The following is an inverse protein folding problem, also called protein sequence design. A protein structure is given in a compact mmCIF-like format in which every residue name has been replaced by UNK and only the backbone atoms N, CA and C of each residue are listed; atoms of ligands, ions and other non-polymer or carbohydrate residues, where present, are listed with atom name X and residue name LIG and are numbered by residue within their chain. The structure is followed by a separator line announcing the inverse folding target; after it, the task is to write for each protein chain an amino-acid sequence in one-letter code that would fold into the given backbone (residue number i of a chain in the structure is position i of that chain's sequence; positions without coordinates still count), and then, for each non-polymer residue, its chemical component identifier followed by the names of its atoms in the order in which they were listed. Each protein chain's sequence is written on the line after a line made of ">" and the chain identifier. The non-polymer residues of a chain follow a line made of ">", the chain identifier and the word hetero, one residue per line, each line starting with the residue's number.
data_IF_825724421761
#
_entry.id   IF_825724421761
#
_cell.length_a   1.000
_cell.length_b   1.000
_cell.length_c   1.000
_cell.angle_alpha   90.00
_cell.angle_beta   90.00
_cell.angle_gamma   90.00
#
_symmetry.space_group_name_H-M   'P 1'
#
loop_
_entity.id
_entity.type
_entity.pdbx_description
1 polymer ?
#
# COMPACT_ATOMS: atom_id res chain seq x y z
N UNK A 1 -42.09 -46.80 18.91
CA UNK A 1 -41.82 -46.16 18.48
C UNK A 1 -41.68 -44.48 19.52
N UNK A 2 -41.50 -45.18 20.85
CA UNK A 2 -41.33 -43.59 21.52
C UNK A 2 -39.92 -43.14 22.07
N UNK A 3 -39.43 -44.92 22.42
CA UNK A 3 -38.02 -44.22 23.05
C UNK A 3 -36.68 -43.98 22.32
N UNK A 4 -37.08 -44.31 20.89
CA UNK A 4 -35.62 -43.73 19.89
C UNK A 4 -36.27 -41.71 19.79
N UNK A 5 -36.71 -41.18 20.15
CA UNK A 5 -37.03 -39.44 20.39
C UNK A 5 -36.21 -38.86 21.32
N UNK A 6 -36.40 -39.66 22.47
CA UNK A 6 -35.72 -39.53 23.62
C UNK A 6 -34.41 -39.97 23.88
N UNK A 7 -33.48 -40.97 22.87
CA UNK A 7 -32.33 -41.13 23.00
C UNK A 7 -31.43 -39.68 22.09
N UNK A 8 -32.60 -39.14 20.89
CA UNK A 8 -31.75 -37.88 19.82
C UNK A 8 -31.56 -36.83 20.84
N UNK A 9 -32.60 -36.74 21.60
CA UNK A 9 -32.83 -35.52 22.16
C UNK A 9 -31.56 -35.74 23.52
N UNK A 10 -31.76 -36.70 24.37
CA UNK A 10 -30.16 -36.72 24.85
C UNK A 10 -29.17 -37.25 24.52
N UNK A 11 -28.77 -37.35 23.06
CA UNK A 11 -27.34 -37.44 22.51
C UNK A 11 -27.12 -35.98 21.40
N UNK A 12 -27.93 -35.21 21.13
CA UNK A 12 -27.83 -33.97 20.55
C UNK A 12 -27.56 -33.15 22.15
N UNK A 13 -27.98 -33.36 23.43
CA UNK A 13 -27.87 -32.02 24.30
C UNK A 13 -26.27 -32.31 24.39
N UNK A 14 -25.92 -33.95 24.77
CA UNK A 14 -24.20 -34.26 24.61
C UNK A 14 -23.35 -33.38 24.00
N UNK A 15 -23.66 -33.39 22.65
CA UNK A 15 -22.93 -33.22 21.71
C UNK A 15 -22.88 -31.39 22.15
N UNK A 16 -23.69 -30.72 22.61
CA UNK A 16 -23.82 -29.28 22.47
C UNK A 16 -22.86 -28.95 23.91
N UNK A 17 -22.71 -29.77 24.76
CA UNK A 17 -21.92 -29.59 26.36
C UNK A 17 -20.31 -30.03 25.79
N UNK A 18 -20.62 -30.63 24.99
CA UNK A 18 -19.11 -30.74 24.36
C UNK A 18 -18.21 -29.70 23.40
N UNK A 19 -19.25 -29.24 22.64
CA UNK A 19 -18.86 -28.51 20.92
C UNK A 19 -18.23 -26.67 21.73
N UNK A 20 -19.53 -26.94 22.77
CA UNK A 20 -18.95 -25.17 23.67
C UNK A 20 -17.87 -24.67 24.24
N UNK A 21 -17.27 -26.07 25.29
CA UNK A 21 -15.91 -25.82 25.82
C UNK A 21 -15.08 -26.28 24.29
N UNK A 22 -15.17 -26.97 23.83
CA UNK A 22 -14.11 -26.56 22.63
C UNK A 22 -13.80 -25.56 21.74
N UNK A 23 -14.89 -24.79 21.65
CA UNK A 23 -14.91 -24.20 20.99
C UNK A 23 -14.28 -22.50 21.71
N UNK A 24 -14.86 -22.24 23.21
CA UNK A 24 -14.32 -21.63 23.89
C UNK A 24 -12.74 -21.55 23.90
N UNK A 25 -12.24 -22.98 24.30
CA UNK A 25 -10.51 -22.90 24.61
C UNK A 25 -9.92 -22.78 22.88
N UNK A 26 -10.76 -22.86 21.69
CA UNK A 26 -10.27 -22.78 20.45
C UNK A 26 -9.88 -21.62 20.25
N UNK A 27 -10.99 -20.63 20.83
CA UNK A 27 -11.03 -18.56 21.22
C UNK A 27 -10.06 -18.51 22.07
N UNK A 28 -9.68 -19.22 23.02
CA UNK A 28 -8.30 -18.41 24.12
C UNK A 28 -7.17 -18.84 23.30
N UNK A 29 -6.50 -20.14 22.90
CA UNK A 29 -5.44 -20.49 22.34
C UNK A 29 -5.10 -19.49 21.27
N UNK A 30 -6.63 -19.02 20.52
CA UNK A 30 -6.26 -17.41 19.55
C UNK A 30 -5.83 -16.40 20.03
N UNK A 31 -6.47 -16.11 21.26
CA UNK A 31 -6.22 -15.11 21.83
C UNK A 31 -4.85 -14.82 22.92
N UNK A 32 -4.40 -16.31 23.00
CA UNK A 32 -3.17 -16.24 24.09
C UNK A 32 -1.65 -16.12 22.49
N UNK A 33 -2.20 -16.72 21.33
CA UNK A 33 -1.29 -16.56 20.68
C UNK A 33 -1.24 -14.91 19.79
N UNK A 34 -2.51 -14.24 20.33
CA UNK A 34 -2.07 -12.96 19.69
C UNK A 34 -1.48 -12.17 20.64
N UNK A 35 -1.47 -12.38 21.96
CA UNK A 35 -1.24 -11.79 23.50
C UNK A 35 0.15 -12.46 23.80
N UNK A 36 1.07 -13.45 23.05
CA UNK A 36 2.17 -13.61 22.69
C UNK A 36 3.12 -13.16 22.01
N UNK A 37 2.27 -12.92 20.99
CA UNK A 37 2.78 -11.34 20.32
C UNK A 37 2.90 -10.11 20.60
N UNK A 38 2.65 -9.99 22.20
CA UNK A 38 2.88 -8.86 22.66
C UNK A 38 3.78 -9.06 23.52
N UNK A 39 4.74 -10.09 24.07
CA UNK A 39 5.58 -10.28 24.84
C UNK A 39 6.63 -10.59 23.87
N UNK A 40 7.62 -9.16 23.53
CA UNK A 40 8.70 -9.87 22.39
C UNK A 40 9.40 -8.27 22.78
N UNK A 41 10.73 -8.58 23.21
CA UNK A 41 11.68 -7.40 23.78
C UNK A 41 11.74 -6.22 23.21
N UNK A 42 11.16 -5.41 23.72
CA UNK A 42 10.61 -4.05 23.40
C UNK A 42 11.93 -3.19 22.33
N UNK A 43 11.83 -2.81 21.18
CA UNK A 43 12.90 -2.11 20.23
C UNK A 43 14.11 -1.48 21.63
N UNK A 44 15.35 -1.85 21.25
CA UNK A 44 15.92 -1.38 22.16
C UNK A 44 17.25 -0.34 20.90
N UNK A 45 16.86 1.14 21.25
CA UNK A 45 17.29 2.34 20.47
C UNK A 45 18.73 2.02 20.95
N UNK A 46 19.68 1.78 19.13
CA UNK A 46 21.23 2.01 19.40
C UNK A 46 21.65 2.89 18.22
N UNK A 47 22.37 3.96 18.39
CA UNK A 47 22.76 4.99 17.43
C UNK A 47 24.27 5.87 17.53
N UNK A 48 24.86 5.26 17.17
CA UNK A 48 25.34 3.47 16.51
C UNK A 48 25.49 2.80 17.47
N UNK A 49 25.30 1.38 17.55
CA UNK A 49 25.98 0.27 18.11
C UNK A 49 26.78 0.07 18.19
N UNK A 50 27.42 -0.86 18.83
CA UNK A 50 28.94 -1.42 18.90
C UNK A 50 29.45 -1.77 17.53
N UNK A 51 28.68 -2.81 16.67
CA UNK A 51 28.89 -2.90 15.22
C UNK A 51 28.92 -2.39 14.28
N UNK A 52 28.31 -0.49 14.93
CA UNK A 52 28.45 0.26 14.02
C UNK A 52 27.03 0.37 12.89
N UNK A 53 26.30 -0.28 13.38
CA UNK A 53 24.75 -0.30 12.95
C UNK A 53 24.04 0.74 13.45
N UNK A 54 23.10 1.65 12.77
CA UNK A 54 21.99 2.19 13.55
C UNK A 54 20.93 1.58 13.52
N UNK A 55 19.91 1.29 15.09
CA UNK A 55 18.62 0.71 15.34
C UNK A 55 17.84 2.05 15.52
N UNK A 56 17.23 2.06 14.68
CA UNK A 56 16.25 3.03 15.10
C UNK A 56 14.87 2.38 15.51
N UNK A 57 14.52 3.17 16.54
CA UNK A 57 13.34 2.15 16.91
C UNK A 57 12.36 3.76 16.77
N UNK A 58 11.97 4.16 16.25
CA UNK A 58 11.40 5.72 16.38
C UNK A 58 10.90 6.06 14.22
N UNK A 59 10.07 5.83 13.88
CA UNK A 59 9.15 4.65 14.00
C UNK A 59 9.63 3.27 14.27
N UNK A 60 9.48 2.43 14.95
CA UNK A 60 9.61 1.11 14.95
C UNK A 60 8.70 -0.01 13.75
N UNK A 61 9.22 -0.95 13.58
CA UNK A 61 8.91 -2.13 12.32
C UNK A 61 7.89 -3.00 12.68
N UNK A 62 7.17 -3.19 12.25
CA UNK A 62 5.61 -3.87 12.43
C UNK A 62 5.74 -5.09 13.01
N UNK A 63 7.09 -5.28 13.22
CA UNK A 63 7.02 -6.21 14.14
C UNK A 63 7.28 -6.17 15.51
N UNK A 64 7.87 -4.47 16.29
CA UNK A 64 8.23 -4.23 16.97
C UNK A 64 9.84 -4.56 16.98
N UNK A 65 10.82 -4.33 16.15
CA UNK A 65 12.14 -4.76 15.97
C UNK A 65 12.37 -3.16 15.24
N UNK A 66 13.58 -3.11 15.70
CA UNK A 66 14.53 -1.55 15.14
C UNK A 66 14.25 -1.31 13.52
N UNK A 67 14.54 -0.27 12.98
CA UNK A 67 15.07 -0.38 11.48
C UNK A 67 16.49 0.07 11.73
N UNK A 68 16.83 -1.39 11.39
CA UNK A 68 18.61 -1.52 11.07
C UNK A 68 19.28 -1.14 9.78
N UNK A 69 19.96 -0.10 10.21
CA UNK A 69 20.82 0.82 8.71
C UNK A 69 22.36 0.64 9.09
N UNK A 70 22.66 0.12 7.60
CA UNK A 70 24.33 0.06 7.40
C UNK A 70 24.86 1.33 6.58
N UNK A 71 25.82 1.79 7.10
CA UNK A 71 26.72 2.64 6.11
C UNK A 71 27.32 1.99 4.77
N UNK A 72 26.45 1.46 4.06
CA UNK A 72 26.77 1.14 2.43
C UNK A 72 27.21 2.06 1.41
N UNK A 73 26.74 3.48 1.56
CA UNK A 73 26.80 3.83 0.71
C UNK A 73 27.48 5.34 1.11
N UNK A 74 28.41 6.04 0.61
CA UNK A 74 28.92 7.29 0.72
C UNK A 74 27.86 8.74 0.44
N UNK A 75 27.60 9.39 1.69
CA UNK A 75 26.96 10.59 1.91
C UNK A 75 25.77 9.89 2.40
N UNK A 76 25.71 9.02 2.45
CA UNK A 76 24.21 8.06 3.21
C UNK A 76 23.78 9.10 4.31
N UNK A 77 22.13 9.36 4.30
CA UNK A 77 21.86 10.06 6.13
C UNK A 77 20.64 9.42 6.11
N UNK A 78 20.92 9.12 7.56
CA UNK A 78 19.69 8.43 8.08
C UNK A 78 19.27 9.25 9.52
N UNK A 79 18.20 9.03 10.22
CA UNK A 79 17.64 9.53 11.53
C UNK A 79 18.18 8.63 12.73
N UNK A 80 18.36 8.86 13.36
CA UNK A 80 18.46 7.85 14.65
C UNK A 80 18.03 8.48 16.21
N UNK A 81 17.70 7.87 17.14
CA UNK A 81 17.55 8.63 18.62
C UNK A 81 17.24 10.22 18.53
N UNK A 82 16.60 10.72 17.54
CA UNK A 82 16.71 12.11 16.92
C UNK A 82 17.79 12.43 16.65
N UNK A 83 19.01 11.99 16.44
CA UNK A 83 19.94 12.94 15.40
C UNK A 83 20.34 12.14 14.20
N UNK A 84 21.27 13.34 13.89
CA UNK A 84 21.17 12.84 12.16
C UNK A 84 22.57 12.17 11.96
N UNK A 85 22.81 10.93 11.24
CA UNK A 85 23.81 10.17 10.86
C UNK A 85 24.09 10.32 9.41
N UNK A 86 25.44 10.83 9.17
CA UNK A 86 25.93 10.54 7.69
C UNK A 86 26.75 9.39 7.23
N UNK A 87 26.48 8.56 6.62
CA UNK A 87 27.88 7.64 6.19
C UNK A 87 28.95 8.54 5.26
N UNK A 88 30.09 8.56 5.54
CA UNK A 88 31.23 9.16 4.78
C UNK A 88 31.79 8.23 3.80
N UNK A 89 31.80 6.88 3.55
CA UNK A 89 32.26 5.88 2.77
C UNK A 89 31.51 4.72 3.10
N UNK A 90 31.26 3.83 1.97
CA UNK A 90 30.54 2.74 1.95
C UNK A 90 31.56 1.68 2.98
N UNK A 91 30.91 1.11 4.16
CA UNK A 91 31.60 0.65 5.44
C UNK A 91 32.46 1.29 5.98
N UNK A 92 32.27 2.34 5.69
CA UNK A 92 32.72 3.34 7.14
C UNK A 92 32.03 3.59 8.50
N UNK A 93 32.14 4.19 9.14
CA UNK A 93 31.80 4.84 10.15
C UNK A 93 30.59 5.96 10.42
N UNK A 94 29.46 5.94 10.84
CA UNK A 94 28.34 6.31 11.01
C UNK A 94 29.23 7.53 11.94
N UNK A 95 28.60 8.90 10.97
CA UNK A 95 29.49 9.85 11.83
C UNK A 95 27.76 11.02 12.15
N UNK A 96 28.16 11.23 13.41
CA UNK A 96 26.91 12.43 13.71
C UNK A 96 27.28 13.90 12.83
N UNK A 97 26.05 14.47 12.29
CA UNK A 97 25.95 15.76 11.39
C UNK A 97 25.10 16.51 11.69
N UNK A 98 25.63 17.18 12.89
CA UNK A 98 24.86 18.78 13.68
C UNK A 98 24.75 19.66 12.43
N UNK A 99 24.80 19.72 11.45
CA UNK A 99 25.35 20.59 9.86
C UNK A 99 24.01 20.34 9.52
N UNK A 100 22.69 20.92 9.96
CA UNK A 100 22.05 21.07 9.04
C UNK A 100 21.45 19.83 8.04
N UNK A 101 22.13 18.90 7.63
CA UNK A 101 21.68 17.45 6.77
C UNK A 101 20.90 16.97 6.74
N UNK A 102 20.35 17.00 7.55
CA UNK A 102 18.65 15.76 7.81
C UNK A 102 17.95 17.33 8.88
N UNK A 103 18.25 18.71 8.72
CA UNK A 103 17.29 19.18 8.98
C UNK A 103 16.89 20.38 7.88
N UNK A 104 15.69 19.89 7.29
CA UNK A 104 15.46 21.45 6.29
C UNK A 104 14.93 22.65 6.89
N UNK A 105 15.69 23.63 6.71
CA UNK A 105 15.38 25.17 6.55
C UNK A 105 16.69 26.13 6.34
N UNK A 106 16.43 26.63 4.94
CA UNK A 106 16.86 28.08 4.70
C UNK A 106 17.92 29.18 5.34
N UNK A 107 18.99 28.42 4.08
CA UNK A 107 19.84 30.07 3.71
C UNK A 107 19.46 29.72 2.09
N UNK A 108 19.21 31.38 1.78
CA UNK A 108 18.47 31.31 0.49
C UNK A 108 19.98 31.69 -0.46
N UNK A 109 20.42 30.55 -1.26
CA UNK A 109 21.13 30.74 -2.68
C UNK A 109 19.58 31.03 -3.24
N UNK A 110 19.24 31.48 -3.95
CA UNK A 110 17.95 31.65 -4.89
C UNK A 110 18.30 30.41 -6.05
N UNK A 111 17.16 29.48 -5.81
CA UNK A 111 17.40 28.64 -6.50
C UNK A 111 16.37 28.68 -7.93
N UNK A 112 17.71 28.47 -9.18
CA UNK A 112 17.16 28.64 -10.42
C UNK A 112 16.00 27.98 -10.52
N UNK A 113 14.92 28.58 -11.16
CA UNK A 113 13.67 28.29 -11.72
C UNK A 113 13.92 26.79 -12.40
N UNK A 114 13.44 25.62 -11.68
CA UNK A 114 13.16 24.26 -12.58
C UNK A 114 13.74 23.43 -11.71
N UNK A 115 13.69 23.34 -10.32
CA UNK A 115 13.82 22.07 -9.41
C UNK A 115 12.54 21.65 -9.23
N UNK A 116 12.25 20.42 -9.56
CA UNK A 116 11.43 18.96 -9.30
C UNK A 116 11.34 17.78 -8.51
N UNK A 117 10.93 18.11 -7.50
CA UNK A 117 10.93 16.64 -6.70
C UNK A 117 10.71 15.56 -7.25
N UNK A 118 11.25 14.44 -7.26
CA UNK A 118 10.77 13.32 -7.55
C UNK A 118 10.03 12.45 -6.95
N UNK A 119 9.09 11.51 -7.02
CA UNK A 119 8.50 10.71 -6.34
C UNK A 119 8.65 8.92 -7.08
N UNK A 120 9.25 8.39 -6.13
CA UNK A 120 9.32 7.41 -6.40
C UNK A 120 8.51 6.31 -5.85
N UNK A 121 7.89 5.43 -6.45
CA UNK A 121 6.84 4.66 -5.89
C UNK A 121 6.50 3.31 -6.59
N UNK A 122 6.35 1.98 -5.43
CA UNK A 122 5.74 0.76 -5.66
C UNK A 122 4.17 0.77 -5.75
N UNK A 123 3.32 0.34 -6.17
CA UNK A 123 1.99 -0.36 -5.72
C UNK A 123 2.10 -1.90 -6.95
N UNK A 124 0.54 -2.06 -6.21
CA UNK A 124 -0.02 -3.06 -6.21
C UNK A 124 -1.20 -3.01 -6.65
N UNK A 125 -2.18 -3.22 -7.67
CA UNK A 125 -3.58 -3.32 -7.94
C UNK A 125 -3.91 -4.52 -7.25
N UNK A 126 -5.49 -4.20 -6.64
CA UNK A 126 -5.78 -5.80 -6.02
C UNK A 126 -6.69 -6.65 -7.36
N UNK A 127 -6.31 -7.61 -7.00
CA UNK A 127 -7.33 -9.01 -7.89
C UNK A 127 -6.47 -9.75 -8.93
N UNK A 128 -5.35 -8.32 -9.38
CA UNK A 128 -4.40 -9.09 -10.39
C UNK A 128 -3.48 -10.08 -10.06
N UNK A 129 -3.78 -11.16 -10.64
CA UNK A 129 -2.94 -12.71 -10.58
C UNK A 129 -1.67 -12.58 -11.87
N UNK A 130 -0.34 -12.41 -10.63
CA UNK A 130 0.68 -12.48 -11.53
C UNK A 130 0.95 -13.61 -12.60
N UNK A 131 0.46 -14.66 -12.23
CA UNK A 131 0.79 -15.78 -13.41
C UNK A 131 -0.42 -15.47 -14.79
N UNK A 132 -1.28 -14.43 -14.65
CA UNK A 132 -2.37 -14.03 -15.60
C UNK A 132 -2.32 -12.48 -15.61
N UNK A 133 -1.76 -11.99 -15.88
CA UNK A 133 -2.03 -9.98 -16.12
C UNK A 133 -0.97 -9.39 -17.52
N UNK A 134 -1.48 -10.40 -18.70
CA UNK A 134 -0.80 -9.76 -19.88
C UNK A 134 -1.33 -8.50 -20.14
N UNK A 135 -2.91 -7.80 -19.65
CA UNK A 135 -3.19 -6.66 -20.05
C UNK A 135 -3.17 -5.91 -18.98
N UNK A 136 -2.51 -5.64 -17.79
CA UNK A 136 -1.69 -4.68 -17.07
C UNK A 136 -0.58 -4.67 -18.03
N UNK A 137 -0.19 -3.95 -18.86
CA UNK A 137 0.38 -3.64 -19.67
C UNK A 137 0.33 -1.82 -19.52
N UNK A 138 0.87 -1.20 -19.30
CA UNK A 138 0.45 0.21 -19.65
C UNK A 138 -0.14 1.24 -19.15
N UNK A 139 -1.18 0.30 -17.73
CA UNK A 139 -2.17 1.00 -17.20
C UNK A 139 -1.92 2.49 -16.70
N UNK A 140 -2.66 3.48 -16.96
CA UNK A 140 -2.39 4.87 -16.63
C UNK A 140 -2.73 4.63 -15.66
N UNK A 141 -2.05 5.78 -14.76
CA UNK A 141 -2.30 5.99 -12.94
C UNK A 141 -2.47 7.62 -12.77
N UNK A 142 -3.17 8.16 -12.33
CA UNK A 142 -3.86 9.13 -12.12
C UNK A 142 -3.13 9.51 -10.32
N UNK A 143 -2.03 10.26 -10.40
CA UNK A 143 -1.85 10.79 -8.95
C UNK A 143 -2.45 12.24 -8.63
N UNK A 144 -2.59 12.38 -7.12
CA UNK A 144 -3.04 13.83 -6.80
C UNK A 144 -1.99 13.99 -5.38
N UNK A 145 -0.81 14.65 -5.61
CA UNK A 145 -0.41 15.18 -4.29
C UNK A 145 -0.37 15.90 -3.82
N UNK A 146 -0.40 16.20 -2.57
CA UNK A 146 -0.85 17.58 -1.45
C UNK A 146 -0.04 17.47 -0.44
N UNK A 147 0.44 19.14 0.02
CA UNK A 147 1.39 19.13 0.55
C UNK A 147 1.26 20.83 0.85
N UNK A 148 1.27 20.95 2.27
CA UNK A 148 0.97 22.47 2.53
C UNK A 148 -0.22 23.37 2.07
N UNK A 149 -1.03 22.86 1.93
CA UNK A 149 -2.10 23.54 0.98
C UNK A 149 -1.99 23.49 -0.26
N UNK A 150 -0.93 23.04 -0.78
CA UNK A 150 -0.77 23.05 -2.25
C UNK A 150 -1.33 21.57 -2.95
N UNK A 151 -2.35 21.51 -3.73
CA UNK A 151 -2.16 20.43 -4.46
C UNK A 151 -2.12 20.28 -6.15
N UNK A 152 -1.88 19.56 -6.35
CA UNK A 152 -1.26 18.83 -7.96
C UNK A 152 -1.53 17.30 -8.80
N UNK A 153 -2.12 17.53 -9.63
CA UNK A 153 -2.66 16.55 -10.06
C UNK A 153 -1.39 15.99 -11.60
N UNK A 154 -1.52 14.89 -11.65
CA UNK A 154 -0.35 14.67 -12.68
C UNK A 154 -1.18 12.81 -13.40
N UNK A 155 -1.53 12.89 -14.36
CA UNK A 155 -2.54 12.29 -15.02
C UNK A 155 -1.47 10.84 -15.87
N UNK A 156 -1.95 10.32 -16.95
CA UNK A 156 -1.53 9.47 -17.29
C UNK A 156 0.15 9.13 -17.08
N UNK A 157 0.26 8.78 -15.87
CA UNK A 157 1.68 7.89 -15.48
C UNK A 157 1.49 6.44 -15.44
N UNK A 158 2.08 5.98 -16.42
CA UNK A 158 2.98 4.82 -16.70
C UNK A 158 3.85 3.96 -15.78
N UNK A 159 3.57 3.11 -14.84
CA UNK A 159 4.87 2.75 -14.24
C UNK A 159 5.86 1.79 -14.79
N UNK A 160 7.66 1.95 -14.70
CA UNK A 160 8.35 1.70 -15.69
C UNK A 160 8.60 0.01 -15.81
N UNK A 161 8.32 -0.27 -14.67
CA UNK A 161 8.49 -1.78 -14.73
C UNK A 161 7.21 -2.54 -13.45
N UNK A 162 7.06 -4.23 -14.03
CA UNK A 162 6.61 -5.10 -12.79
C UNK A 162 7.37 -6.19 -12.43
N UNK A 163 6.72 -6.66 -11.59
CA UNK A 163 7.60 -7.66 -10.75
C UNK A 163 6.96 -8.40 -9.58
N UNK A 164 6.90 -9.60 -9.61
CA UNK A 164 6.13 -10.64 -8.50
C UNK A 164 7.03 -10.46 -7.09
N UNK A 165 6.14 -9.91 -6.15
CA UNK A 165 6.73 -9.79 -5.11
C UNK A 165 5.65 -10.80 -3.75
N UNK A 166 5.71 -11.62 -3.28
CA UNK A 166 4.75 -11.93 -2.28
C UNK A 166 3.18 -12.77 -3.00
N UNK A 167 3.39 -13.24 -4.20
CA UNK A 167 2.15 -13.70 -4.68
C UNK A 167 1.43 -12.62 -5.47
N UNK A 168 1.63 -11.19 -5.30
CA UNK A 168 1.42 -10.19 -6.27
C UNK A 168 2.02 -9.22 -7.14
N UNK A 169 1.70 -9.30 -7.99
CA UNK A 169 1.93 -7.65 -8.81
C UNK A 169 2.04 -6.80 -8.80
N UNK A 170 3.11 -6.84 -8.75
CA UNK A 170 3.96 -5.16 -7.92
C UNK A 170 4.60 -4.44 -9.33
N UNK A 171 4.15 -2.96 -8.98
CA UNK A 171 4.22 -1.86 -10.69
C UNK A 171 5.30 -0.68 -9.76
N UNK A 172 5.99 -0.84 -10.33
CA UNK A 172 7.52 0.55 -9.78
C UNK A 172 7.55 1.59 -11.12
N UNK A 173 7.85 3.02 -10.69
CA UNK A 173 7.88 3.68 -11.49
C UNK A 173 8.55 5.15 -10.93
N UNK A 174 8.44 5.78 -11.12
CA UNK A 174 9.00 7.12 -10.79
C UNK A 174 8.25 8.50 -11.56
N UNK A 175 8.16 9.44 -10.65
CA UNK A 175 7.11 10.80 -11.07
C UNK A 175 8.03 11.55 -10.27
N UNK A 176 8.22 12.10 -11.88
CA UNK A 176 8.32 14.03 -11.57
C UNK A 176 7.56 15.12 -11.54
N UNK A 177 7.37 15.04 -10.10
CA UNK A 177 6.52 16.43 -9.40
C UNK A 177 6.80 18.26 -10.42
N UNK A 178 6.54 17.54 -11.45
CA UNK A 178 6.48 19.25 -12.40
C UNK A 178 5.66 20.18 -11.93
N UNK A 179 6.05 21.70 -11.72
CA UNK A 179 5.15 22.53 -10.95
C UNK A 179 4.37 22.20 -10.07
N UNK A 180 4.92 21.45 -9.23
CA UNK A 180 4.82 21.32 -7.26
C UNK A 180 5.84 21.77 -6.75
N UNK A 181 5.81 22.53 -5.50
CA UNK A 181 7.23 23.09 -4.92
C UNK A 181 7.79 22.00 -4.16
N UNK A 182 6.46 21.36 -3.31
CA UNK A 182 6.53 20.74 -1.63
C UNK A 182 7.73 19.46 -2.07
N UNK A 183 8.72 19.63 -0.97
CA UNK A 183 9.45 18.26 -0.90
C UNK A 183 9.13 17.22 0.01
N UNK A 184 8.12 17.90 1.18
CA UNK A 184 8.21 16.96 2.12
C UNK A 184 6.96 17.08 2.72
N UNK A 185 6.29 16.57 3.92
CA UNK A 185 4.73 16.18 4.37
C UNK A 185 3.79 15.86 3.24
N UNK A 186 4.27 15.03 1.96
CA UNK A 186 3.55 14.81 1.34
C UNK A 186 2.03 13.91 1.65
N UNK A 187 0.64 14.03 1.16
CA UNK A 187 0.67 12.76 1.04
C UNK A 187 0.22 12.64 -0.84
N UNK A 188 -0.11 11.63 -1.22
CA UNK A 188 -0.31 10.31 -2.57
C UNK A 188 -1.31 10.13 -2.61
N UNK A 189 -2.31 10.74 -3.60
CA UNK A 189 -3.30 9.93 -3.79
C UNK A 189 -3.06 9.13 -5.24
N UNK A 190 -3.64 7.72 -4.96
CA UNK A 190 -2.97 7.26 -6.20
C UNK A 190 -4.78 6.51 -6.67
N UNK A 191 -4.89 6.39 -8.29
CA UNK A 191 -5.66 6.02 -9.00
C UNK A 191 -5.79 5.61 -9.96
N UNK A 192 -5.57 4.23 -10.02
CA UNK A 192 -5.79 3.12 -11.37
C UNK A 192 -6.89 3.81 -12.47
N UNK A 193 -7.07 2.84 -13.69
CA UNK A 193 -7.85 3.10 -14.91
C UNK A 193 -8.71 2.36 -14.60
N UNK A 194 -9.13 1.83 -13.08
CA UNK A 194 -10.35 0.99 -13.35
C UNK A 194 -10.49 0.59 -11.52
N UNK A 195 -10.20 1.79 -11.13
CA UNK A 195 -9.53 1.59 -9.39
C UNK A 195 -10.27 2.74 -8.88
N UNK A 196 -10.18 2.73 -7.57
CA UNK A 196 -10.97 3.41 -6.55
C UNK A 196 -9.49 4.81 -6.48
N UNK A 197 -9.88 5.80 -5.91
CA UNK A 197 -8.69 6.33 -5.65
C UNK A 197 -8.28 5.71 -4.09
N UNK A 198 -7.30 5.89 -4.04
CA UNK A 198 -6.47 5.71 -2.26
C UNK A 198 -5.71 6.48 -1.94
N UNK A 199 -5.48 6.85 -0.86
CA UNK A 199 -4.62 7.88 0.03
C UNK A 199 -3.51 7.11 0.44
N UNK A 200 -2.33 7.57 0.26
CA UNK A 200 -1.19 7.19 0.68
C UNK A 200 -0.04 8.09 1.59
N UNK A 201 -0.03 7.58 3.02
CA UNK A 201 1.06 9.20 3.83
C UNK A 201 2.13 8.63 4.01
N UNK A 202 2.11 7.11 3.75
CA UNK A 202 3.27 7.03 4.85
C UNK A 202 4.32 5.71 3.82
N UNK A 203 5.45 5.25 3.90
CA UNK A 203 6.50 3.94 3.54
C UNK A 203 5.62 2.85 4.08
N UNK A 204 5.53 1.94 3.12
CA UNK A 204 5.45 0.44 3.92
C UNK A 204 3.04 0.35 4.50
N UNK A 205 2.84 1.53 3.55
CA UNK A 205 1.40 1.41 4.14
C UNK A 205 0.59 -0.08 4.07
N UNK A 206 -0.19 -0.71 5.00
CA UNK A 206 -0.56 -1.75 4.51
C UNK A 206 -2.33 -1.31 4.84
N UNK A 207 -2.72 -0.26 5.12
CA UNK A 207 -4.62 -0.23 5.55
C UNK A 207 -4.57 1.83 5.16
N UNK A 208 -5.42 1.55 5.08
CA UNK A 208 -6.33 3.49 5.50
C UNK A 208 -5.46 4.26 5.83
N UNK A 209 -5.02 5.22 5.12
CA UNK A 209 -4.30 6.46 6.42
C UNK A 209 -5.43 7.51 6.57
N UNK A 210 -5.55 7.99 8.01
CA UNK A 210 -6.62 8.26 8.24
C UNK A 210 -5.71 9.97 9.07
N UNK A 211 -4.85 10.57 8.90
CA UNK A 211 -4.09 11.72 9.27
C UNK A 211 -4.48 12.83 8.12
N UNK A 212 -4.27 13.69 8.49
CA UNK A 212 -3.98 15.15 7.57
C UNK A 212 -2.50 15.22 6.90
N UNK A 213 -2.24 15.61 5.85
CA UNK A 213 -1.51 15.71 5.17
C UNK A 213 -0.83 13.70 5.10
N UNK A 214 0.58 14.02 5.25
CA UNK A 214 1.54 12.70 5.20
C UNK A 214 3.08 12.85 5.38
N UNK A 215 3.86 11.80 5.07
CA UNK A 215 5.44 11.63 6.14
C UNK A 215 6.47 11.21 4.37
N UNK A 216 5.34 11.78 3.20
CA UNK A 216 6.26 11.38 2.30
C UNK A 216 7.24 12.71 1.81
N UNK A 217 8.34 12.48 1.87
CA UNK A 217 9.06 13.27 1.32
C UNK A 217 10.32 12.80 -0.22
N UNK A 218 10.62 14.01 -0.74
CA UNK A 218 11.43 13.79 -2.25
C UNK A 218 12.14 14.40 -2.12
N UNK A 219 13.41 13.92 -3.01
CA UNK A 219 14.34 14.66 -3.33
C UNK A 219 14.37 15.34 -5.06
N UNK A 220 15.07 16.11 -5.49
CA UNK A 220 14.95 16.62 -6.70
C UNK A 220 15.98 15.07 -7.49
N UNK A 221 16.74 14.06 -7.04
CA UNK A 221 17.13 13.03 -8.00
C UNK A 221 16.21 12.27 -7.62
N UNK A 222 16.00 11.52 -8.92
CA UNK A 222 15.35 10.01 -8.83
C UNK A 222 16.09 8.85 -8.16
N UNK A 223 17.41 9.35 -8.24
CA UNK A 223 18.47 8.22 -7.22
C UNK A 223 18.41 8.52 -5.82
N UNK A 224 18.34 9.65 -5.85
CA UNK A 224 18.45 10.14 -4.18
C UNK A 224 16.85 10.30 -3.44
N UNK A 225 15.99 9.80 -4.43
CA UNK A 225 14.25 9.77 -3.99
C UNK A 225 14.11 8.68 -3.27
N UNK A 226 13.62 8.44 -1.82
CA UNK A 226 13.32 7.23 -1.27
C UNK A 226 11.81 6.42 -2.39
N UNK A 227 12.44 5.19 -2.43
CA UNK A 227 11.09 4.63 -2.84
C UNK A 227 10.49 4.40 -1.59
N UNK A 228 9.26 4.12 -1.80
CA UNK A 228 7.96 3.83 -1.36
C UNK A 228 7.26 2.88 -1.53
N UNK A 229 7.03 1.92 -0.97
CA UNK A 229 6.07 0.98 -0.79
C UNK A 229 4.90 1.06 -0.42
N UNK A 230 4.09 1.83 -1.63
CA UNK A 230 2.61 1.47 -1.53
C UNK A 230 1.81 -0.14 -1.61
N UNK A 231 2.43 -0.98 -1.88
CA UNK A 231 1.90 -2.41 -2.47
C UNK A 231 1.21 -3.36 -1.48
N UNK A 232 1.48 -2.76 -0.16
CA UNK A 232 1.06 -3.24 1.07
C UNK A 232 -0.70 -3.18 1.48
N UNK A 233 -0.83 -2.29 0.67
CA UNK A 233 -2.11 -1.53 0.15
C UNK A 233 -2.73 -1.59 -0.95
N UNK A 234 -3.15 -2.83 -1.59
CA UNK A 234 -3.51 -2.32 -2.93
C UNK A 234 -4.57 -1.75 -3.08
N UNK A 235 -4.85 -0.72 -4.49
CA UNK A 235 -5.99 -0.10 -5.26
C UNK A 235 -6.96 -0.67 -5.51
N UNK A 236 -7.90 -0.58 -4.88
CA UNK A 236 -9.03 -1.65 -4.58
C UNK A 236 -9.57 -1.15 -6.43
N UNK A 237 -9.79 -2.15 -7.06
CA UNK A 237 -10.19 -2.12 -8.41
C UNK A 237 -12.27 -2.39 -7.84
N UNK A 238 -12.70 -1.83 -9.09
CA UNK A 238 -14.19 -1.51 -9.40
C UNK A 238 -14.82 0.21 -9.50
N UNK A 239 -13.89 0.53 -9.27
CA UNK A 239 -14.68 2.17 -9.79
C UNK A 239 -14.29 2.17 -11.40
N UNK A 240 -15.59 1.79 -12.43
CA UNK A 240 -14.81 1.71 -14.05
C UNK A 240 -16.03 3.00 -14.83
N UNK A 241 -17.15 3.11 -14.54
CA UNK A 241 -18.05 3.89 -15.10
C UNK A 241 -18.91 4.94 -13.97
N UNK A 242 -18.90 6.02 -14.39
CA UNK A 242 -20.17 6.70 -12.99
C UNK A 242 -21.83 6.50 -13.34
N UNK A 243 -22.40 7.02 -12.43
CA UNK A 243 -23.73 7.29 -12.76
C UNK A 243 -24.42 8.13 -14.03
N UNK A 244 -23.48 8.69 -14.20
CA UNK A 244 -24.14 9.61 -15.70
C UNK A 244 -22.92 9.78 -16.63
N UNK A 245 -21.76 8.65 -16.53
CA UNK A 245 -20.92 9.07 -17.04
C UNK A 245 -20.35 7.82 -17.75
N UNK A 246 -19.61 7.78 -18.87
CA UNK A 246 -18.80 6.83 -19.13
C UNK A 246 -17.28 6.61 -18.26
N UNK A 247 -17.14 7.54 -17.62
CA UNK A 247 -16.12 7.34 -16.86
C UNK A 247 -16.27 7.38 -15.37
N UNK A 248 -14.94 6.70 -14.54
CA UNK A 248 -14.90 6.46 -12.90
C UNK A 248 -15.75 7.63 -12.32
N UNK A 249 -15.80 7.56 -11.57
CA UNK A 249 -17.06 8.53 -10.60
C UNK A 249 -16.23 8.78 -8.87
N UNK A 250 -15.41 8.16 -8.71
CA UNK A 250 -14.97 7.87 -7.43
C UNK A 250 -15.53 7.44 -6.19
N UNK A 251 -16.90 6.66 -7.12
CA UNK A 251 -17.38 5.41 -5.98
C UNK A 251 -17.50 4.04 -6.69
N UNK A 252 -17.66 2.83 -5.84
CA UNK A 252 -17.95 1.46 -6.13
C UNK A 252 -19.03 1.36 -5.95
N UNK A 253 -19.96 0.85 -6.94
CA UNK A 253 -21.61 0.74 -6.59
C UNK A 253 -22.50 0.19 -7.61
N UNK A 254 -23.93 -0.01 -7.17
CA UNK A 254 -24.39 -1.11 -8.66
C UNK A 254 -24.49 -0.75 -10.10
N UNK A 255 -24.06 0.96 -10.36
CA UNK A 255 -23.64 1.09 -11.55
C UNK A 255 -22.55 0.70 -12.27
N UNK A 256 -21.45 0.38 -11.40
CA UNK A 256 -20.42 -0.25 -11.96
C UNK A 256 -20.42 -1.69 -12.13
N UNK A 257 -21.13 -2.14 -10.86
CA UNK A 257 -21.60 -3.49 -10.91
C UNK A 257 -22.76 -4.15 -12.31
N UNK A 258 -23.45 -3.12 -12.73
CA UNK A 258 -24.10 -3.59 -13.87
C UNK A 258 -23.46 -3.31 -14.96
N UNK A 259 -22.58 -2.59 -14.88
CA UNK A 259 -21.70 -2.61 -16.07
C UNK A 259 -20.77 -3.67 -16.43
N UNK A 260 -20.32 -4.23 -15.05
CA UNK A 260 -19.20 -4.91 -15.63
C UNK A 260 -19.67 -6.49 -15.74
N UNK A 261 -21.30 -6.58 -15.25
CA UNK A 261 -21.89 -7.74 -15.25
C UNK A 261 -22.46 -8.31 -16.77
N UNK A 262 -22.69 -6.85 -17.44
CA UNK A 262 -22.93 -6.70 -18.26
C UNK A 262 -21.90 -7.31 -19.25
N UNK A 263 -21.10 -6.80 -19.45
CA UNK A 263 -19.57 -6.79 -20.19
C UNK A 263 -19.24 -8.42 -19.95
N UNK A 264 -19.43 -9.43 -18.93
CA UNK A 264 -19.15 -10.16 -18.68
C UNK A 264 -19.74 -11.70 -19.29
N UNK A 265 -21.19 -10.93 -19.43
CA UNK A 265 -22.01 -11.72 -20.72
C UNK A 265 -21.85 -12.14 -21.76
N UNK A 266 -20.80 -10.54 -22.43
CA UNK A 266 -19.98 -10.73 -23.66
C UNK A 266 -19.00 -11.49 -24.11
N UNK A 267 -18.21 -12.34 -22.53
CA UNK A 267 -16.79 -12.45 -22.67
C UNK A 267 -15.81 -12.26 -23.70
N UNK A 268 -15.82 -10.74 -23.61
CA UNK A 268 -14.89 -10.04 -24.70
C UNK A 268 -13.53 -10.72 -23.85
N UNK A 269 -12.39 -11.10 -25.34
CA UNK A 269 -11.21 -11.26 -25.04
C UNK A 269 -10.73 -10.77 -26.10
N UNK A 270 -9.30 -9.88 -25.60
CA UNK A 270 -8.71 -9.07 -26.30
C UNK A 270 -7.15 -9.81 -25.88
N UNK A 271 -6.08 -9.10 -27.31
CA UNK A 271 -4.66 -9.24 -27.33
C UNK A 271 -4.18 -8.73 -26.27
N UNK A 272 -2.84 -9.73 -25.68
CA UNK A 272 -2.20 -9.07 -25.02
C UNK A 272 -1.72 -7.37 -25.04
N UNK A 273 -1.80 -6.77 -23.81
CA UNK A 273 -2.12 -5.32 -23.93
C UNK A 273 -2.74 -4.42 -23.92
N UNK A 274 -3.78 -4.86 -24.42
CA UNK A 274 -5.12 -4.23 -24.60
C UNK A 274 -5.75 -3.99 -23.67
N UNK A 275 -6.76 -3.28 -23.61
CA UNK A 275 -7.55 -2.85 -22.66
C UNK A 275 -9.23 -2.57 -22.47
N UNK A 276 -9.43 -3.57 -21.66
CA UNK A 276 -11.07 -3.41 -21.44
C UNK A 276 -11.21 -3.01 -19.97
N UNK A 277 -12.12 -2.23 -19.90
CA UNK A 277 -12.48 -1.17 -18.63
C UNK A 277 -13.20 -2.01 -17.78
N UNK A 278 -13.87 -3.11 -18.24
CA UNK A 278 -14.27 -4.22 -17.01
C UNK A 278 -13.10 -5.25 -16.42
N UNK A 279 -12.14 -5.33 -17.23
CA UNK A 279 -11.60 -6.24 -17.13
C UNK A 279 -10.45 -5.85 -15.98
N UNK A 280 -10.78 -6.56 -14.48
CA UNK A 280 -10.79 -5.99 -13.27
C UNK A 280 -9.17 -6.44 -13.12
N UNK A 281 -8.58 -7.62 -13.11
CA UNK A 281 -7.46 -8.56 -13.13
C UNK A 281 -6.65 -8.34 -14.18
N UNK A 282 -6.77 -7.69 -15.41
CA UNK A 282 -6.01 -7.49 -16.30
C UNK A 282 -5.38 -8.98 -17.04
N UNK A 283 -6.26 -10.13 -17.30
CA UNK A 283 -6.03 -11.55 -17.55
C UNK A 283 -6.27 -11.49 -19.33
N UNK A 284 -6.76 -10.02 -19.72
CA UNK A 284 -7.02 -9.66 -21.42
C UNK A 284 -8.68 -10.37 -21.36
N UNK A 285 -9.50 -10.19 -20.62
CA UNK A 285 -10.50 -10.88 -20.56
C UNK A 285 -11.66 -10.39 -19.73
N UNK A 286 -13.06 -10.36 -19.89
CA UNK A 286 -13.99 -9.95 -19.63
C UNK A 286 -15.36 -10.90 -18.68
N UNK A 287 -14.99 -11.92 -17.61
CA UNK A 287 -15.68 -12.95 -17.30
C UNK A 287 -16.44 -12.44 -16.19
N UNK A 288 -16.82 -14.23 -15.29
CA UNK A 288 -17.13 -13.72 -14.21
C UNK A 288 -16.29 -13.83 -13.11
N UNK A 289 -15.08 -13.81 -13.39
CA UNK A 289 -13.91 -13.21 -12.17
C UNK A 289 -14.12 -11.92 -11.89
N UNK A 290 -14.46 -11.21 -13.19
CA UNK A 290 -14.20 -9.60 -12.73
C UNK A 290 -15.34 -9.15 -12.18
N UNK A 291 -16.36 -9.75 -12.30
CA UNK A 291 -18.05 -9.67 -11.39
C UNK A 291 -17.54 -10.33 -9.72
N UNK A 292 -16.81 -11.07 -9.69
CA UNK A 292 -16.43 -11.49 -8.56
C UNK A 292 -15.60 -10.23 -7.76
N UNK A 293 -14.67 -10.20 -8.10
CA UNK A 293 -13.72 -9.00 -7.56
C UNK A 293 -14.83 -7.68 -7.15
N UNK A 294 -15.50 -7.28 -8.13
CA UNK A 294 -16.03 -6.05 -7.60
C UNK A 294 -17.35 -6.66 -6.37
N UNK A 295 -17.50 -7.72 -6.47
CA UNK A 295 -17.96 -8.16 -5.33
C UNK A 295 -17.48 -7.98 -4.01
N UNK A 296 -16.32 -8.41 -4.20
CA UNK A 296 -15.40 -8.31 -3.02
C UNK A 296 -14.84 -7.15 -2.67
N UNK A 297 -14.66 -5.74 -3.64
CA UNK A 297 -15.07 -4.83 -3.53
C UNK A 297 -15.64 -3.65 -2.50
N UNK A 298 -17.21 -4.43 -3.31
CA UNK A 298 -18.19 -3.51 -2.57
C UNK A 298 -18.30 -4.53 -0.87
N UNK A 299 -17.87 -5.36 -0.93
CA UNK A 299 -18.55 -5.94 0.56
C UNK A 299 -17.38 -4.96 1.66
N UNK A 300 -15.96 -4.63 0.96
CA UNK A 300 -15.34 -4.40 1.96
C UNK A 300 -15.25 -2.39 1.96
N UNK A 301 -15.93 -2.04 1.18
CA UNK A 301 -16.62 -0.71 0.86
C UNK A 301 -18.07 -0.44 2.30
N UNK A 302 -18.23 -2.07 1.98
CA UNK A 302 -19.95 -1.36 3.27
C UNK A 302 -19.05 -2.37 4.06
N UNK A 303 -18.41 -2.96 4.74
CA UNK A 303 -17.56 -3.01 6.21
C UNK A 303 -16.66 -1.54 6.38
N UNK A 304 -16.51 -0.87 5.82
CA UNK A 304 -15.75 0.29 5.91
C UNK A 304 -16.98 1.54 6.31
N UNK A 305 -17.94 1.26 6.20
CA UNK A 305 -19.51 2.18 6.58
C UNK A 305 -20.18 2.13 7.74
N UNK A 306 -19.59 0.80 8.57
CA UNK A 306 -19.70 0.84 9.48
C UNK A 306 -19.06 0.09 10.18
#
# INVERSE_FOLDING_TARGET
>A
MKGYRQLTLLYGLLLMVVAIPVAIYLVEQNADSRNMAANKRGCVEQCPGRDGVLRNCTPPEADGSSEDSVCNVANRVQMCGGKCYVCPSPNGKWKVDDALKCAGTTVVPSIPAGQVGVLNYQISFGGVNPNNAQCTIDWPLKFIILGDGETKVYQNVIPKNKFVLNNKMVFIGSLKLTGFTRLNNLAVFIRGPKHLQVKYGKNNQTGSYNQAGGEIMVTESEVLSPLYDFSGYPLMPGDVVGTYSEQQDDMINGVDFSYIKLKSLEHETIADGGNLKADLDGNCQVNSNDVNLLKITLQDRQGQLY
#
